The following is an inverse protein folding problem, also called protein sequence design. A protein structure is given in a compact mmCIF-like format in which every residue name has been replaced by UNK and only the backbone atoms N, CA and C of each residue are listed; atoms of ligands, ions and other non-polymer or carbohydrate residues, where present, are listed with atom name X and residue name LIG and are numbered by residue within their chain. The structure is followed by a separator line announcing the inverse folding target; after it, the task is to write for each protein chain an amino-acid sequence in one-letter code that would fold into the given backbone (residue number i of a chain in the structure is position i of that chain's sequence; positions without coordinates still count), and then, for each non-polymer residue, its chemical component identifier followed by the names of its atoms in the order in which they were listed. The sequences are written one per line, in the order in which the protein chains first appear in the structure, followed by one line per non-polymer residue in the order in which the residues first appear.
data_IF_614863219740
#
_entry.id   IF_614863219740
#
_cell.length_a   1.000
_cell.length_b   1.000
_cell.length_c   1.000
_cell.angle_alpha   90.00
_cell.angle_beta   90.00
_cell.angle_gamma   90.00
#
_symmetry.space_group_name_H-M   'P 1'
#
loop_
_entity.id
_entity.type
_entity.pdbx_description
1 polymer ?
#
# COMPACT_ATOMS: atom_id res chain seq x y z
N UNK A 1 26.31 9.62 11.82
CA UNK A 1 25.69 10.08 10.63
C UNK A 1 24.77 9.24 9.84
N UNK A 2 23.53 9.54 10.73
CA UNK A 2 22.51 8.47 10.41
C UNK A 2 21.04 8.37 10.59
N UNK A 3 20.91 9.88 9.96
CA UNK A 3 19.52 10.50 10.22
C UNK A 3 18.76 10.50 8.52
N UNK A 4 19.51 9.77 7.50
CA UNK A 4 18.71 9.90 6.40
C UNK A 4 17.84 8.85 6.29
N UNK A 5 17.09 8.39 7.45
CA UNK A 5 16.18 6.84 7.45
C UNK A 5 14.90 7.49 6.47
N UNK A 6 14.40 7.00 5.55
CA UNK A 6 13.15 7.02 4.98
C UNK A 6 12.96 8.11 3.88
N UNK A 7 13.51 7.86 3.16
CA UNK A 7 13.13 8.73 1.54
C UNK A 7 12.73 8.27 0.93
N UNK A 8 11.39 8.83 0.42
CA UNK A 8 10.15 7.86 -0.44
C UNK A 8 10.53 6.64 -1.34
N UNK A 9 12.33 7.11 -1.96
CA UNK A 9 12.73 6.00 -3.37
C UNK A 9 13.24 4.57 -2.29
N UNK A 10 13.84 4.99 -0.90
CA UNK A 10 13.68 3.55 -0.28
C UNK A 10 12.97 2.99 0.53
N UNK A 11 11.44 3.99 0.57
CA UNK A 11 10.44 3.32 1.31
C UNK A 11 9.63 2.30 0.33
N UNK A 12 9.84 3.00 -1.03
CA UNK A 12 9.29 2.18 -1.91
C UNK A 12 9.70 1.11 -2.12
N UNK A 13 11.25 0.70 -1.88
CA UNK A 13 11.95 -0.35 -2.62
C UNK A 13 11.84 -1.36 -1.05
N UNK A 14 11.45 -1.13 -0.15
CA UNK A 14 11.45 -1.51 0.91
C UNK A 14 9.97 -2.46 1.08
N UNK A 15 9.16 -2.15 0.54
CA UNK A 15 8.13 -2.48 0.32
C UNK A 15 7.89 -3.45 -1.20
N UNK A 16 8.61 -3.03 -1.65
CA UNK A 16 8.54 -4.30 -3.02
C UNK A 16 9.61 -5.16 -2.51
N UNK A 17 10.12 -5.03 -1.39
CA UNK A 17 11.18 -6.31 -0.85
C UNK A 17 10.53 -7.18 -0.05
N UNK A 18 9.45 -6.62 0.78
CA UNK A 18 8.88 -7.09 1.59
C UNK A 18 7.60 -7.75 1.07
N UNK A 19 6.85 -7.57 -0.24
CA UNK A 19 6.22 -8.32 -0.99
C UNK A 19 6.71 -9.42 -1.31
N UNK A 20 8.24 -9.21 -2.41
CA UNK A 20 8.42 -10.25 -2.64
C UNK A 20 9.18 -11.56 -1.63
N UNK A 21 10.02 -11.30 -0.56
CA UNK A 21 10.04 -12.00 0.52
C UNK A 21 9.15 -12.37 1.14
N UNK A 22 8.02 -11.97 1.81
CA UNK A 22 6.83 -12.41 2.72
C UNK A 22 5.97 -13.23 1.69
N UNK A 23 5.74 -12.53 0.43
CA UNK A 23 4.90 -12.63 -0.35
C UNK A 23 3.18 -12.05 -0.46
N UNK A 24 3.27 -11.32 0.70
CA UNK A 24 2.38 -10.24 1.36
C UNK A 24 1.55 -9.14 0.61
N UNK A 25 0.54 -8.62 0.69
CA UNK A 25 0.25 -7.40 -0.40
C UNK A 25 1.07 -6.10 0.04
N UNK A 26 1.11 -5.18 -0.95
CA UNK A 26 1.05 -3.74 -0.44
C UNK A 26 0.60 -3.14 0.76
N UNK A 27 -0.20 -3.45 0.77
CA UNK A 27 -0.99 -2.81 1.99
C UNK A 27 -0.49 -3.50 3.40
N UNK A 28 -0.20 -4.86 3.46
CA UNK A 28 0.42 -5.85 4.52
C UNK A 28 1.81 -5.20 4.59
N UNK A 29 2.38 -5.26 3.79
CA UNK A 29 4.13 -4.87 3.43
C UNK A 29 4.62 -3.30 4.49
N UNK A 30 3.39 -2.19 3.77
CA UNK A 30 3.42 -1.02 4.16
C UNK A 30 3.11 -1.00 5.80
N UNK A 31 2.46 -1.72 6.40
CA UNK A 31 1.80 -1.85 7.71
C UNK A 31 3.22 -2.38 8.63
N UNK A 32 3.25 -3.92 8.21
CA UNK A 32 4.99 -4.38 8.38
C UNK A 32 6.06 -3.10 8.52
N UNK A 33 6.08 -2.84 7.51
CA UNK A 33 7.45 -1.73 7.42
C UNK A 33 7.17 -0.68 8.66
N UNK A 34 6.17 -0.21 8.87
CA UNK A 34 5.16 1.02 9.42
C UNK A 34 5.71 0.54 10.89
N UNK A 35 5.26 -0.65 11.65
CA UNK A 35 5.31 -1.04 12.64
C UNK A 35 6.80 -1.38 12.97
N UNK A 36 8.00 -1.80 12.21
CA UNK A 36 9.42 -2.18 12.53
C UNK A 36 10.04 -0.82 12.53
N UNK A 37 9.23 0.37 11.67
CA UNK A 37 10.67 1.42 11.19
C UNK A 37 9.52 2.16 12.89
N UNK A 38 8.57 1.76 13.51
CA UNK A 38 7.20 2.91 14.27
C UNK A 38 7.06 4.20 14.08
N UNK A 39 6.74 4.30 12.52
CA UNK A 39 6.55 5.10 11.53
C UNK A 39 4.53 5.22 11.81
N UNK A 40 4.10 6.23 12.29
CA UNK A 40 2.60 6.44 11.72
C UNK A 40 2.20 6.06 10.84
N UNK A 41 0.84 5.29 10.29
CA UNK A 41 0.18 4.92 8.33
C UNK A 41 -0.23 6.76 8.10
N UNK A 42 -0.44 7.61 9.13
CA UNK A 42 -0.77 8.89 8.79
C UNK A 42 0.58 9.52 7.80
N UNK A 43 1.73 9.43 8.39
CA UNK A 43 2.72 9.68 8.22
C UNK A 43 3.67 9.45 6.76
N UNK A 44 3.30 7.82 6.79
CA UNK A 44 3.85 7.18 6.17
C UNK A 44 3.15 7.30 4.66
N UNK A 45 1.94 7.76 4.28
CA UNK A 45 1.41 8.53 3.57
C UNK A 45 2.41 9.53 2.35
N UNK A 46 2.75 10.12 3.53
CA UNK A 46 3.87 11.33 2.84
C UNK A 46 5.17 10.35 2.38
N UNK A 47 5.89 9.32 2.74
CA UNK A 47 7.02 8.55 1.94
C UNK A 47 6.52 7.68 1.08
N UNK A 48 5.18 7.20 0.60
CA UNK A 48 5.06 6.48 -0.24
C UNK A 48 5.04 7.34 -1.49
N UNK A 49 5.78 6.34 -2.81
CA UNK A 49 5.48 6.98 -3.42
C UNK A 49 4.36 7.02 -4.85
N UNK A 50 3.76 7.65 -5.57
CA UNK A 50 2.44 7.81 -5.97
C UNK A 50 2.65 6.30 -6.89
N UNK A 51 3.49 5.95 -7.72
CA UNK A 51 3.77 4.29 -8.40
C UNK A 51 3.54 3.44 -6.82
N UNK A 52 4.09 3.46 -6.12
CA UNK A 52 3.56 2.72 -4.81
C UNK A 52 1.99 2.72 -4.56
N UNK A 53 1.62 3.57 -4.84
CA UNK A 53 0.06 3.93 -4.14
C UNK A 53 -0.79 3.12 -5.76
N UNK A 54 -0.23 3.42 -6.90
CA UNK A 54 -0.64 2.76 -8.16
C UNK A 54 -1.13 1.43 -7.88
N UNK A 55 0.00 0.76 -8.09
CA UNK A 55 0.54 -0.87 -7.51
C UNK A 55 -0.23 -0.95 -6.43
N UNK A 56 -0.65 -0.86 -5.30
CA UNK A 56 -1.25 -1.06 -4.05
C UNK A 56 -2.97 -1.13 -4.31
N UNK A 57 -3.38 0.24 -5.50
CA UNK A 57 -4.52 -0.24 -6.01
C UNK A 57 -5.05 -0.95 -6.95
N UNK A 58 -3.69 -1.03 -7.80
CA UNK A 58 -4.10 -2.21 -9.21
C UNK A 58 -4.41 -3.58 -8.04
N UNK A 59 -3.25 -4.05 -7.47
CA UNK A 59 -3.71 -5.08 -6.52
C UNK A 59 -4.60 -5.23 -5.85
N UNK A 60 -5.30 -4.32 -5.42
CA UNK A 60 -6.10 -4.57 -4.32
C UNK A 60 -7.74 -4.18 -5.62
N UNK A 61 -7.66 -4.13 -6.57
CA UNK A 61 -8.54 -4.37 -7.89
C UNK A 61 -8.37 -6.11 -8.19
N UNK A 62 -7.14 -6.11 -8.54
CA UNK A 62 -7.09 -7.88 -9.21
C UNK A 62 -7.38 -8.36 -8.18
N UNK A 63 -7.30 -8.09 -6.83
CA UNK A 63 -7.67 -9.38 -5.62
C UNK A 63 -9.42 -9.13 -5.64
N UNK A 64 -9.96 -8.07 -6.02
CA UNK A 64 -11.49 -8.30 -6.12
C UNK A 64 -11.76 -7.32 -4.79
N UNK A 65 -10.61 -6.87 -4.15
CA UNK A 65 -11.10 -6.50 -2.77
C UNK A 65 -12.19 -5.14 -2.85
N UNK A 66 -12.26 -4.56 -4.70
CA UNK A 66 -12.81 -3.37 -4.55
C UNK A 66 -14.03 -4.04 -5.31
N UNK A 67 -15.39 -3.52 -5.02
CA UNK A 67 -16.51 -3.75 -5.67
C UNK A 67 -16.11 -3.11 -6.78
N UNK A 68 -16.15 -3.67 -8.18
CA UNK A 68 -16.46 -3.42 -9.45
C UNK A 68 -16.89 -2.44 -9.76
N UNK A 69 -16.94 -1.45 -9.97
CA UNK A 69 -17.83 -0.01 -10.16
C UNK A 69 -18.60 -0.46 -11.69
N UNK A 70 -18.93 -1.62 -11.51
CA UNK A 70 -20.06 -2.03 -12.77
C UNK A 70 -21.17 -3.22 -11.87
N UNK A 71 -21.21 -3.11 -10.52
CA UNK A 71 -22.25 -3.72 -10.32
C UNK A 71 -23.56 -2.28 -9.76
N UNK A 72 -24.45 -2.15 -11.04
CA UNK A 72 -25.61 -1.43 -11.02
C UNK A 72 -26.36 -2.25 -10.19
N UNK A 73 -26.25 -1.98 -8.59
CA UNK A 73 -27.42 -2.12 -7.90
C UNK A 73 -28.58 -1.36 -8.09
N UNK A 74 -29.75 -1.47 -9.02
CA UNK A 74 -30.58 -1.39 -9.25
C UNK A 74 -31.85 -1.58 -8.55
N UNK A 75 -31.01 -2.30 -6.99
CA UNK A 75 -32.47 -2.67 -5.84
C UNK A 75 -32.75 -1.75 -4.88
N UNK A 76 -31.71 -0.98 -5.13
CA UNK A 76 -32.64 0.82 -4.17
C UNK A 76 -33.62 1.50 -4.62
N UNK A 77 -34.73 0.90 -5.21
CA UNK A 77 -35.97 1.72 -5.75
C UNK A 77 -36.67 0.17 -5.74
N UNK A 78 -37.17 -0.33 -4.32
CA UNK A 78 -38.47 -0.71 -3.81
C UNK A 78 -38.89 -0.77 -2.47
#
# INVERSE_FOLDING_TARGET
MAEEFLSKSRFSKMIEEAVLEKKMSYMDAILDICEKNKIEPEDVRKFVSPIIKDKLEAEAMSLNLLPKTNALDESFFE
#
